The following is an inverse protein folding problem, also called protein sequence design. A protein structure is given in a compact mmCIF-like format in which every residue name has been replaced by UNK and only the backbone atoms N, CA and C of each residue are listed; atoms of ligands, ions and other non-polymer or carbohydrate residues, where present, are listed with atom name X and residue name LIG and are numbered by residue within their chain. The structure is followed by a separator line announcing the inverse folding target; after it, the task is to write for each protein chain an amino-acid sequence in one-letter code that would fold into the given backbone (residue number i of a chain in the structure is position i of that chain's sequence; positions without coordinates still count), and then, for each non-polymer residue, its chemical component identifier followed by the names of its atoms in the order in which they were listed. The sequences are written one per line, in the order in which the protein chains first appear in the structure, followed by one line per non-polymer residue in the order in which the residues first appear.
data_IF_997883836735
#
_entry.id   IF_997883836735
#
_cell.length_a   1.000
_cell.length_b   1.000
_cell.length_c   1.000
_cell.angle_alpha   90.00
_cell.angle_beta   90.00
_cell.angle_gamma   90.00
#
_symmetry.space_group_name_H-M   'P 1'
#
loop_
_entity.id
_entity.type
_entity.pdbx_description
1 polymer ?
#
# COMPACT_ATOMS: atom_id res chain seq x y z
N UNK A 1 -43.17 -4.94 -22.78
CA UNK A 1 -41.93 -5.09 -22.84
C UNK A 1 -41.21 -3.91 -22.95
N UNK A 2 -41.57 -2.26 -22.82
CA UNK A 2 -40.70 -1.27 -22.61
C UNK A 2 -40.57 -0.96 -21.07
N UNK A 3 -41.07 -0.86 -20.14
CA UNK A 3 -41.48 -0.97 -18.55
C UNK A 3 -40.26 -1.48 -17.92
N UNK A 4 -39.20 -2.34 -18.52
CA UNK A 4 -37.96 -3.07 -17.52
C UNK A 4 -37.01 -2.84 -17.89
N UNK A 5 -36.26 -1.58 -19.02
CA UNK A 5 -35.60 -1.57 -19.55
C UNK A 5 -35.25 -0.20 -18.65
N UNK A 6 -35.74 0.34 -17.52
CA UNK A 6 -35.84 2.10 -17.20
C UNK A 6 -35.67 2.48 -15.80
N UNK A 7 -35.32 1.09 -15.31
CA UNK A 7 -34.75 1.09 -13.62
C UNK A 7 -33.09 0.99 -13.33
N UNK A 8 -32.13 1.31 -14.68
CA UNK A 8 -31.08 1.14 -14.69
C UNK A 8 -30.23 2.75 -14.74
N UNK A 9 -31.30 3.73 -14.78
CA UNK A 9 -31.28 5.48 -14.85
C UNK A 9 -30.88 5.38 -13.52
N UNK A 10 -29.95 5.90 -12.40
CA UNK A 10 -29.92 6.88 -11.52
C UNK A 10 -29.98 6.67 -10.04
N UNK A 11 -29.71 5.42 -9.64
CA UNK A 11 -28.91 5.31 -8.31
C UNK A 11 -27.63 5.92 -8.02
N UNK A 12 -27.76 6.73 -6.91
CA UNK A 12 -26.52 6.97 -6.45
C UNK A 12 -26.16 6.02 -6.05
N UNK A 13 -24.50 5.25 -5.99
CA UNK A 13 -23.48 4.88 -5.25
C UNK A 13 -23.25 5.16 -3.59
N UNK A 14 -24.05 4.13 -2.72
CA UNK A 14 -23.47 4.67 -1.46
C UNK A 14 -22.03 3.94 -1.15
N UNK A 15 -21.43 4.91 -0.38
CA UNK A 15 -20.41 4.42 0.20
C UNK A 15 -19.78 4.28 1.08
N UNK A 16 -19.09 3.58 1.91
CA UNK A 16 -18.88 3.92 3.62
C UNK A 16 -17.23 3.86 3.51
N UNK A 17 -16.82 4.60 3.99
CA UNK A 17 -15.24 4.74 4.29
C UNK A 17 -14.95 4.88 5.49
N UNK A 18 -14.05 3.56 6.01
CA UNK A 18 -13.60 3.14 7.06
C UNK A 18 -11.87 4.02 7.35
N UNK A 19 -11.47 5.18 7.95
CA UNK A 19 -10.66 5.79 7.92
C UNK A 19 -9.80 5.54 9.33
N UNK A 20 -8.61 4.48 9.31
CA UNK A 20 -8.09 4.41 10.76
C UNK A 20 -6.97 6.01 11.12
N UNK A 21 -6.30 5.65 12.18
CA UNK A 21 -5.52 6.27 12.83
C UNK A 21 -4.02 5.79 11.92
N UNK A 22 -3.28 6.89 11.96
CA UNK A 22 -1.92 6.94 10.63
C UNK A 22 -1.93 6.33 9.61
N UNK A 23 -3.22 6.69 8.56
CA UNK A 23 -3.07 5.99 7.12
C UNK A 23 -2.73 7.49 6.74
N UNK A 24 -1.88 6.71 5.53
CA UNK A 24 -1.66 8.14 4.51
C UNK A 24 -2.97 9.22 3.76
N UNK A 25 -2.20 10.28 3.81
CA UNK A 25 -3.46 11.18 2.80
C UNK A 25 -3.89 10.64 1.63
N UNK A 26 -2.54 10.19 1.07
CA UNK A 26 -2.70 9.88 -0.67
C UNK A 26 -3.28 8.59 -0.65
N UNK A 27 -3.32 7.89 0.61
CA UNK A 27 -4.97 6.29 0.25
C UNK A 27 -6.02 7.46 0.60
N UNK A 28 -6.16 8.31 1.61
CA UNK A 28 -7.45 8.60 1.18
C UNK A 28 -7.54 9.19 0.06
N UNK A 29 -7.07 10.03 -0.15
CA UNK A 29 -6.89 10.73 -1.42
C UNK A 29 -7.15 10.01 -2.71
N UNK A 30 -6.52 9.02 -2.95
CA UNK A 30 -6.64 8.00 -3.74
C UNK A 30 -7.99 7.32 -3.77
N UNK A 31 -8.74 7.40 -2.46
CA UNK A 31 -10.08 6.80 -3.00
C UNK A 31 -11.14 7.99 -3.26
N UNK A 32 -11.41 9.07 -2.97
CA UNK A 32 -12.19 10.03 -2.75
C UNK A 32 -12.04 10.98 -3.70
N UNK A 33 -11.05 11.27 -4.53
CA UNK A 33 -10.96 11.95 -5.58
C UNK A 33 -11.21 11.55 -6.43
N UNK A 34 -10.91 10.09 -7.19
CA UNK A 34 -12.38 9.16 -8.48
C UNK A 34 -13.12 9.45 -8.19
N UNK A 35 -13.74 9.46 -7.11
CA UNK A 35 -15.29 9.31 -7.13
C UNK A 35 -16.02 11.05 -7.19
N UNK A 36 -15.32 11.96 -6.69
CA UNK A 36 -15.43 13.46 -6.81
C UNK A 36 -15.74 13.52 -8.59
N UNK A 37 -14.58 13.05 -8.99
CA UNK A 37 -14.11 13.54 -9.74
C UNK A 37 -15.03 12.69 -11.24
N UNK A 38 -15.86 11.54 -10.92
CA UNK A 38 -16.75 10.93 -11.23
C UNK A 38 -18.01 12.00 -11.36
N UNK A 39 -18.28 12.89 -10.14
CA UNK A 39 -19.29 13.52 -9.87
C UNK A 39 -19.62 14.42 -10.91
N UNK A 40 -18.11 14.91 -10.80
CA UNK A 40 -17.57 16.31 -11.77
C UNK A 40 -18.01 15.65 -13.17
N UNK A 41 -17.44 14.97 -14.00
CA UNK A 41 -17.35 14.12 -15.13
C UNK A 41 -18.99 13.90 -16.03
N UNK A 42 -19.91 13.50 -14.91
CA UNK A 42 -20.96 13.11 -15.04
C UNK A 42 -21.88 14.02 -14.81
N UNK A 43 -21.63 15.41 -14.12
CA UNK A 43 -22.58 16.09 -13.85
C UNK A 43 -23.78 16.14 -12.94
N UNK A 44 -23.83 14.74 -12.19
CA UNK A 44 -24.68 14.77 -11.34
C UNK A 44 -23.65 13.85 -10.13
N UNK A 45 -24.31 13.58 -9.01
CA UNK A 45 -23.90 13.03 -7.81
C UNK A 45 -24.21 10.80 -8.44
N UNK A 46 -23.11 10.44 -8.61
CA UNK A 46 -23.25 8.99 -8.94
C UNK A 46 -22.59 8.31 -7.52
N UNK A 47 -21.68 9.11 -7.24
CA UNK A 47 -21.17 8.50 -5.81
C UNK A 47 -21.58 9.26 -4.45
N UNK A 48 -22.09 9.12 -3.25
CA UNK A 48 -22.04 9.49 -2.11
C UNK A 48 -21.72 9.20 -1.16
N UNK A 49 -20.36 9.00 -0.21
CA UNK A 49 -19.68 9.07 0.59
C UNK A 49 -19.82 9.46 2.39
N UNK A 50 -19.78 8.59 3.19
CA UNK A 50 -19.44 8.94 4.58
C UNK A 50 -17.98 8.16 5.07
N UNK A 51 -17.21 9.13 5.90
CA UNK A 51 -16.55 8.82 6.31
C UNK A 51 -16.54 8.67 7.84
N UNK A 52 -16.00 7.35 7.98
CA UNK A 52 -16.10 7.18 9.54
C UNK A 52 -15.02 6.64 9.89
N UNK A 53 -14.64 6.52 11.34
CA UNK A 53 -13.83 6.13 12.20
C UNK A 53 -14.18 4.76 13.48
N UNK A 54 -13.09 4.47 14.08
CA UNK A 54 -13.78 3.10 15.26
C UNK A 54 -14.34 3.93 16.44
N UNK A 55 -14.55 4.85 16.79
CA UNK A 55 -14.72 5.66 17.92
C UNK A 55 -15.79 6.67 17.28
N UNK A 56 -15.67 7.12 16.42
CA UNK A 56 -16.49 8.60 15.54
C UNK A 56 -15.65 9.81 15.69
N UNK A 57 -14.14 9.95 16.56
CA UNK A 57 -13.67 10.73 16.39
C UNK A 57 -12.80 11.12 15.02
N UNK A 58 -12.37 12.40 15.18
CA UNK A 58 -11.37 12.42 14.01
C UNK A 58 -10.05 12.27 13.77
N UNK A 59 -9.48 11.58 12.57
CA UNK A 59 -8.61 10.33 11.92
C UNK A 59 -7.44 11.57 12.50
N UNK A 60 -6.47 11.24 13.36
CA UNK A 60 -4.79 11.46 12.64
C UNK A 60 -4.35 11.08 11.64
N UNK A 61 -3.83 11.70 10.58
CA UNK A 61 -2.85 10.39 9.83
C UNK A 61 -2.25 11.09 9.98
N UNK A 62 -0.57 10.40 9.21
CA UNK A 62 0.46 10.49 9.63
C UNK A 62 1.24 11.67 8.72
N UNK A 63 0.73 12.22 7.95
CA UNK A 63 0.73 13.74 7.14
C UNK A 63 0.74 15.06 8.38
N UNK A 64 0.42 14.65 9.74
CA UNK A 64 0.05 15.84 10.60
C UNK A 64 -1.72 16.33 10.67
N UNK A 65 -2.05 15.68 9.94
CA UNK A 65 -3.32 16.72 9.63
C UNK A 65 -4.32 15.61 10.30
N UNK A 66 -5.48 16.16 11.16
CA UNK A 66 -6.51 15.41 11.60
C UNK A 66 -7.80 15.82 10.75
N UNK A 67 -8.78 14.57 10.34
CA UNK A 67 -9.68 14.11 9.46
C UNK A 67 -10.58 14.13 10.30
N UNK A 68 -11.93 14.95 10.12
CA UNK A 68 -12.95 14.80 10.64
C UNK A 68 -14.29 13.83 9.67
N UNK A 69 -14.35 13.26 10.68
CA UNK A 69 -15.53 12.19 10.03
C UNK A 69 -16.49 12.34 10.33
N UNK A 70 -17.85 11.37 9.51
CA UNK A 70 -19.61 11.98 9.84
C UNK A 70 -20.33 11.10 11.03
N UNK A 71 -19.56 9.93 11.27
CA UNK A 71 -19.85 9.32 12.79
C UNK A 71 -19.03 8.11 12.71
N UNK A 72 -19.37 7.24 13.84
CA UNK A 72 -18.64 6.24 14.33
C UNK A 72 -18.98 5.24 13.48
N UNK A 73 -17.88 3.67 13.03
CA UNK A 73 -18.30 2.99 12.53
C UNK A 73 -18.90 1.77 13.43
N UNK A 74 -20.32 1.76 13.31
CA UNK A 74 -20.89 1.49 14.11
C UNK A 74 -22.29 0.37 13.22
N UNK A 75 -22.99 -0.55 13.57
CA UNK A 75 -24.43 -1.41 13.47
C UNK A 75 -25.12 -0.22 13.30
N UNK A 76 -26.39 0.18 13.04
CA UNK A 76 -27.04 -0.73 11.11
C UNK A 76 -25.60 0.08 10.28
N UNK A 77 -25.10 -0.13 9.52
CA UNK A 77 -24.47 0.17 8.04
C UNK A 77 -24.55 -0.70 6.82
N UNK A 78 -25.33 0.25 5.95
CA UNK A 78 -25.62 -0.77 4.37
C UNK A 78 -25.13 0.73 3.86
N UNK A 79 -24.53 -0.48 2.22
CA UNK A 79 -24.57 0.22 1.18
C UNK A 79 -23.74 -0.37 -0.06
N UNK A 80 -23.39 0.33 -1.35
CA UNK A 80 -22.85 -0.74 -2.40
C UNK A 80 -21.19 -0.84 -2.30
N UNK A 81 -20.78 0.16 -1.46
CA UNK A 81 -18.94 -0.02 -1.25
C UNK A 81 -18.81 0.28 0.19
N UNK A 82 -18.15 -0.60 0.70
CA UNK A 82 -17.17 -0.28 1.55
C UNK A 82 -15.61 -0.31 1.54
N UNK A 83 -15.49 0.49 2.19
CA UNK A 83 -13.38 0.66 1.92
C UNK A 83 -13.35 1.41 3.40
N UNK A 84 -11.95 0.27 3.77
CA UNK A 84 -11.03 0.12 4.81
C UNK A 84 -9.85 0.53 4.08
N UNK A 85 -9.65 2.12 4.82
CA UNK A 85 -8.26 2.87 5.02
C UNK A 85 -7.32 2.31 6.00
N UNK A 86 -6.73 1.59 6.02
CA UNK A 86 -5.32 1.14 7.49
C UNK A 86 -4.52 2.09 6.96
N UNK A 87 -3.74 2.20 8.00
CA UNK A 87 -2.53 2.80 8.49
C UNK A 87 -1.59 2.14 9.47
N UNK A 88 -0.53 2.57 10.12
CA UNK A 88 0.47 2.02 10.63
C UNK A 88 -0.72 1.56 11.85
N UNK A 89 0.24 0.50 12.83
CA UNK A 89 -0.29 0.13 14.30
C UNK A 89 -1.60 -0.44 14.20
N UNK A 90 -2.48 -1.27 13.25
CA UNK A 90 -3.76 -1.53 13.31
C UNK A 90 -4.25 -1.97 14.64
N UNK A 91 -3.44 -3.26 15.28
CA UNK A 91 -3.55 -3.42 16.46
C UNK A 91 -3.89 -2.48 17.67
N UNK A 92 -3.64 -1.90 17.16
CA UNK A 92 -3.96 -0.17 18.46
C UNK A 92 -5.28 0.43 18.44
N UNK A 93 -6.17 0.42 16.95
CA UNK A 93 -7.55 1.06 16.21
C UNK A 93 -8.27 -0.33 15.76
N UNK A 94 -7.80 -1.46 15.75
CA UNK A 94 -8.76 -2.02 15.11
C UNK A 94 -9.06 -3.60 15.92
N UNK A 95 -9.51 -3.47 17.65
CA UNK A 95 -9.28 -4.71 17.90
C UNK A 95 -10.81 -5.66 17.63
N UNK A 96 -10.57 -6.53 18.37
CA UNK A 96 -12.00 -7.71 18.26
C UNK A 96 -13.25 -7.42 18.23
N UNK A 97 -13.74 -6.04 18.69
CA UNK A 97 -14.99 -5.46 18.43
C UNK A 97 -14.97 -4.84 16.98
N UNK A 98 -13.78 -4.22 16.37
CA UNK A 98 -14.09 -4.11 15.14
C UNK A 98 -14.02 -4.55 13.95
N UNK A 99 -13.62 -6.12 14.47
CA UNK A 99 -13.42 -6.91 13.47
C UNK A 99 -14.97 -7.69 13.41
N UNK A 100 -15.49 -8.04 14.19
CA UNK A 100 -16.91 -8.25 14.46
C UNK A 100 -17.87 -7.36 14.13
N UNK A 101 -17.63 -6.13 13.97
CA UNK A 101 -18.40 -5.36 12.94
C UNK A 101 -18.32 -5.52 11.73
N UNK A 102 -16.76 -5.24 11.50
CA UNK A 102 -16.92 -5.31 10.02
C UNK A 102 -17.18 -6.90 8.86
N UNK A 103 -17.12 -7.92 10.01
CA UNK A 103 -17.28 -9.17 9.48
C UNK A 103 -19.40 -9.05 9.16
N UNK A 104 -19.80 -8.55 10.38
CA UNK A 104 -21.45 -8.38 10.61
C UNK A 104 -21.95 -7.50 9.13
N UNK A 105 -21.13 -6.22 9.11
CA UNK A 105 -21.56 -5.16 8.19
C UNK A 105 -21.25 -5.76 6.59
N UNK A 106 -20.04 -6.59 6.34
CA UNK A 106 -19.55 -6.94 5.16
C UNK A 106 -20.93 -7.78 4.64
N UNK A 107 -21.63 -8.35 5.00
CA UNK A 107 -22.92 -9.23 3.91
C UNK A 107 -23.79 -8.10 3.71
N UNK A 108 -23.60 -6.55 4.01
CA UNK A 108 -24.74 -5.97 3.77
C UNK A 108 -24.15 -4.79 2.50
N UNK A 109 -23.04 -4.92 2.00
CA UNK A 109 -22.12 -4.49 0.81
C UNK A 109 -22.08 -5.45 -0.22
N UNK A 110 -21.95 -4.61 -1.65
CA UNK A 110 -21.66 -5.50 -2.99
C UNK A 110 -20.03 -5.82 -2.90
N UNK A 111 -19.51 -4.69 -2.43
CA UNK A 111 -17.54 -4.91 -2.53
C UNK A 111 -17.43 -4.34 -1.05
N UNK A 112 -16.42 -4.99 -0.95
CA UNK A 112 -15.77 -4.20 0.33
C UNK A 112 -14.02 -4.87 0.05
N UNK A 113 -13.69 -3.50 0.09
CA UNK A 113 -12.14 -3.02 -0.34
C UNK A 113 -11.43 -2.69 1.12
N UNK A 114 -9.76 -3.26 1.09
CA UNK A 114 -8.88 -3.45 2.15
C UNK A 114 -7.86 -2.50 1.29
N UNK A 115 -7.79 -1.05 1.66
CA UNK A 115 -6.91 -0.14 1.26
C UNK A 115 -5.63 -0.07 2.09
N UNK A 116 -4.26 -0.01 0.99
CA UNK A 116 -3.11 -0.28 2.33
C UNK A 116 -3.00 -1.23 3.02
N UNK A 117 -2.64 -1.15 4.38
CA UNK A 117 -2.74 -1.74 5.74
C UNK A 117 -4.52 -2.36 5.71
N UNK A 118 -4.91 -1.73 5.37
CA UNK A 118 -7.05 -2.10 5.72
C UNK A 118 -7.05 -3.87 4.98
N UNK A 119 -6.45 -4.14 3.87
CA UNK A 119 -6.56 -5.45 3.32
C UNK A 119 -5.73 -6.48 4.81
N UNK A 120 -4.99 -6.08 5.78
CA UNK A 120 -4.59 -6.67 7.05
C UNK A 120 -5.83 -7.28 7.73
N UNK A 121 -6.98 -6.27 7.72
CA UNK A 121 -8.34 -6.19 8.63
C UNK A 121 -9.02 -7.33 7.45
N UNK A 122 -8.76 -7.31 6.09
CA UNK A 122 -9.46 -8.32 6.11
C UNK A 122 -9.28 -10.17 6.09
N UNK A 123 -7.82 -9.82 6.55
CA UNK A 123 -7.47 -10.87 6.42
C UNK A 123 -7.65 -11.36 7.63
N UNK A 124 -7.66 -10.61 8.69
CA UNK A 124 -7.56 -11.16 10.20
C UNK A 124 -9.31 -11.30 10.56
N UNK A 125 -9.90 -10.76 9.72
CA UNK A 125 -11.70 -10.87 10.04
C UNK A 125 -11.81 -12.13 9.08
N UNK A 126 -11.13 -13.19 8.88
CA UNK A 126 -11.22 -14.32 7.93
C UNK A 126 -12.53 -14.29 7.00
N UNK A 127 -12.75 -12.42 6.10
CA UNK A 127 -13.24 -12.53 5.42
C UNK A 127 -13.26 -12.77 4.02
N UNK A 128 -11.59 -12.81 3.71
CA UNK A 128 -11.19 -13.36 2.49
C UNK A 128 -10.51 -14.74 2.55
N UNK A 129 -10.80 -15.67 3.49
CA UNK A 129 -10.22 -16.63 3.97
C UNK A 129 -10.18 -17.37 2.47
N UNK A 130 -9.02 -18.00 1.64
CA UNK A 130 -8.86 -19.19 0.20
C UNK A 130 -9.26 -18.31 -0.25
N UNK A 131 -9.23 -16.65 -0.54
CA UNK A 131 -9.39 -15.87 -1.54
C UNK A 131 -7.52 -15.63 -2.47
N UNK A 132 -7.92 -14.52 -3.38
CA UNK A 132 -6.73 -13.92 -4.25
C UNK A 132 -6.98 -12.54 -3.38
N UNK A 133 -5.45 -11.75 -2.92
CA UNK A 133 -5.58 -10.88 -2.02
C UNK A 133 -3.91 -10.40 -2.07
N UNK A 134 -3.49 -9.49 -2.35
CA UNK A 134 -2.80 -8.41 -2.27
C UNK A 134 -2.42 -7.66 -0.93
N UNK A 135 -1.15 -7.17 -0.90
CA UNK A 135 -1.21 -5.85 0.22
C UNK A 135 0.27 -4.95 -0.26
N UNK A 136 0.75 -3.94 0.59
CA UNK A 136 1.76 -3.24 0.06
C UNK A 136 2.68 -4.01 0.27
N UNK A 137 3.68 -3.73 -1.10
CA UNK A 137 4.75 -4.51 -1.46
C UNK A 137 5.81 -5.00 -0.46
N UNK A 138 5.92 -4.04 0.49
CA UNK A 138 7.08 -3.97 1.61
C UNK A 138 6.67 -4.82 2.80
N UNK A 139 5.25 -5.45 2.81
CA UNK A 139 4.32 -6.09 3.96
C UNK A 139 4.16 -7.65 3.31
N UNK A 140 4.62 -7.92 1.99
CA UNK A 140 3.91 -8.96 1.14
C UNK A 140 4.13 -10.46 1.40
N UNK A 141 5.32 -10.26 1.96
CA UNK A 141 5.85 -11.63 2.02
C UNK A 141 5.17 -12.00 4.03
N UNK A 142 4.95 -10.89 4.52
CA UNK A 142 4.74 -10.74 6.34
C UNK A 142 3.09 -11.07 6.27
N UNK A 143 2.60 -10.62 4.94
CA UNK A 143 0.87 -10.74 4.84
C UNK A 143 0.71 -12.60 4.44
N UNK A 144 1.99 -13.04 3.49
CA UNK A 144 1.45 -14.44 3.42
C UNK A 144 1.78 -15.80 4.35
N UNK A 145 2.70 -14.81 5.18
CA UNK A 145 3.30 -15.66 6.57
C UNK A 145 2.20 -15.53 7.69
N UNK A 146 1.16 -14.46 7.60
CA UNK A 146 0.20 -14.15 8.72
C UNK A 146 -1.44 -14.68 8.20
N UNK A 147 -1.07 -14.94 6.88
CA UNK A 147 -2.36 -16.06 6.23
C UNK A 147 -2.31 -16.93 5.48
N UNK A 148 -1.96 -17.90 5.77
CA UNK A 148 -1.39 -19.06 4.51
C UNK A 148 -2.37 -19.86 4.18
N UNK A 149 -3.50 -19.25 4.35
CA UNK A 149 -4.95 -20.07 3.41
C UNK A 149 -4.88 -18.28 2.50
N UNK A 150 -4.47 -17.70 2.04
CA UNK A 150 -4.91 -16.88 0.93
C UNK A 150 -3.97 -17.08 -0.07
N UNK A 151 -4.36 -16.72 -0.89
CA UNK A 151 -3.11 -16.89 -2.72
C UNK A 151 -2.64 -15.58 -2.31
N UNK A 152 -1.55 -14.64 -1.97
CA UNK A 152 -1.39 -13.96 -1.90
C UNK A 152 -0.35 -13.51 -3.55
N UNK A 153 -0.87 -12.23 -3.98
CA UNK A 153 -0.17 -12.18 -5.35
C UNK A 153 0.32 -10.55 -4.73
N UNK A 154 1.39 -10.29 -5.86
CA UNK A 154 2.47 -9.21 -6.14
C UNK A 154 1.76 -7.79 -6.95
N UNK A 155 0.38 -8.11 -7.24
CA UNK A 155 -0.20 -7.44 -8.17
C UNK A 155 -0.37 -6.03 -7.51
N UNK A 156 -0.88 -5.17 -8.25
CA UNK A 156 -1.30 -3.53 -7.89
C UNK A 156 -2.58 -3.58 -6.78
N UNK A 157 -3.69 -4.15 -7.51
CA UNK A 157 -4.61 -4.54 -6.84
C UNK A 157 -5.33 -5.67 -7.52
N UNK A 158 -6.11 -6.61 -6.32
CA UNK A 158 -6.57 -7.95 -6.53
C UNK A 158 -7.92 -7.43 -6.57
N UNK A 159 -8.70 -8.12 -7.62
CA UNK A 159 -10.66 -8.41 -7.10
C UNK A 159 -10.67 -9.99 -7.03
N UNK A 160 -11.34 -9.99 -5.64
CA UNK A 160 -11.91 -12.08 -6.00
C UNK A 160 -13.50 -12.32 -5.52
N UNK A 161 -14.09 -12.01 -6.39
CA UNK A 161 -15.74 -11.46 -5.93
C UNK A 161 -15.61 -10.29 -5.71
N UNK A 162 -16.35 -10.39 -4.38
CA UNK A 162 -16.76 -8.80 -3.70
C UNK A 162 -15.73 -8.81 -3.07
N UNK A 163 -14.48 -9.06 -2.56
CA UNK A 163 -13.23 -8.69 -1.70
C UNK A 163 -12.28 -8.33 -2.42
N UNK A 164 -11.68 -6.85 -2.66
CA UNK A 164 -10.98 -6.03 -2.74
C UNK A 164 -10.08 -5.75 -2.02
N UNK A 165 -8.48 -5.76 -2.99
CA UNK A 165 -7.64 -5.33 -2.11
C UNK A 165 -6.22 -4.88 -3.02
N UNK A 166 -5.66 -3.48 -2.18
CA UNK A 166 -4.70 -2.67 -2.98
C UNK A 166 -3.81 -2.28 -2.40
N UNK A 167 -2.63 -2.70 -2.32
CA UNK A 167 -1.09 -2.60 -1.58
C UNK A 167 -0.67 -1.22 -1.42
N UNK A 168 -1.62 -0.27 -1.84
CA UNK A 168 -1.05 1.58 -1.65
C UNK A 168 -1.75 2.55 -2.12
N UNK A 169 -1.36 3.86 -2.14
CA UNK A 169 -2.15 5.00 -2.39
C UNK A 169 -2.07 4.62 -4.09
N UNK A 170 -0.98 4.88 -5.09
CA UNK A 170 -1.03 4.97 -5.97
C UNK A 170 -2.20 3.80 -6.81
N UNK A 171 -1.49 2.56 -6.35
CA UNK A 171 -2.92 1.35 -6.53
C UNK A 171 -4.13 1.15 -6.34
N UNK A 172 -4.42 1.85 -5.18
CA UNK A 172 -5.55 2.10 -4.62
C UNK A 172 -6.37 3.22 -6.26
N UNK A 173 -5.20 4.14 -6.53
CA UNK A 173 -6.33 5.14 -7.06
C UNK A 173 -6.37 4.04 -8.78
N UNK A 174 -5.73 3.55 -9.03
CA UNK A 174 -6.10 2.71 -10.04
C UNK A 174 -7.05 1.60 -10.13
N UNK A 175 -7.41 1.36 -8.53
CA UNK A 175 -8.36 -0.05 -8.32
C UNK A 175 -10.11 1.18 -8.58
N UNK A 176 -9.87 2.34 -8.08
CA UNK A 176 -11.07 2.86 -8.37
C UNK A 176 -11.48 3.55 -9.62
N UNK A 177 -10.25 3.86 -10.74
CA UNK A 177 -10.39 3.73 -11.35
C UNK A 177 -11.01 2.62 -12.21
N UNK A 178 -11.17 1.34 -12.14
CA UNK A 178 -11.05 0.09 -12.82
C UNK A 178 -12.67 -0.06 -12.48
N UNK A 179 -12.78 0.84 -10.45
CA UNK A 179 -14.51 0.07 -10.55
C UNK A 179 -14.96 1.17 -10.86
N UNK A 180 -14.77 2.82 -11.35
CA UNK A 180 -15.31 3.92 -11.93
C UNK A 180 -15.76 2.80 -13.72
N UNK A 181 -14.74 2.48 -13.89
CA UNK A 181 -15.08 1.72 -15.57
C UNK A 181 -16.11 0.76 -15.34
N UNK A 182 -16.47 0.02 -14.27
CA UNK A 182 -16.86 -1.08 -13.76
C UNK A 182 -18.36 -0.48 -14.30
N UNK A 183 -18.43 0.33 -13.54
CA UNK A 183 -19.94 1.16 -12.65
C UNK A 183 -20.43 1.98 -14.10
N UNK A 184 -19.87 2.62 -14.61
CA UNK A 184 -19.94 3.93 -15.49
C UNK A 184 -19.44 3.73 -16.86
N UNK A 185 -18.22 2.81 -16.79
CA UNK A 185 -18.40 2.54 -18.23
C UNK A 185 -16.91 3.32 -18.51
N UNK A 186 -16.52 2.79 -19.53
CA UNK A 186 -14.65 2.93 -19.47
C UNK A 186 -14.17 4.56 -20.74
N UNK A 187 -15.15 4.92 -20.42
CA UNK A 187 -14.95 6.58 -21.21
C UNK A 187 -15.10 7.75 -20.40
N UNK A 188 -15.86 7.19 -19.06
CA UNK A 188 -16.06 8.25 -18.11
C UNK A 188 -14.54 7.91 -16.87
N UNK A 189 -14.33 6.45 -16.87
CA UNK A 189 -13.04 6.40 -16.24
C UNK A 189 -11.78 7.00 -16.58
N UNK A 190 -11.82 6.70 -17.87
CA UNK A 190 -10.67 8.05 -19.17
C UNK A 190 -10.84 8.84 -18.46
N UNK A 191 -12.17 9.84 -18.60
CA UNK A 191 -12.37 11.34 -18.54
C UNK A 191 -11.84 11.83 -16.83
N UNK A 192 -12.01 11.05 -15.80
CA UNK A 192 -11.79 11.31 -14.64
C UNK A 192 -10.29 10.98 -14.21
N UNK A 193 -9.47 10.33 -15.06
CA UNK A 193 -7.98 9.75 -15.44
C UNK A 193 -7.55 11.17 -15.66
N UNK A 194 -7.88 11.73 -16.64
CA UNK A 194 -7.60 12.89 -17.24
C UNK A 194 -7.54 14.40 -16.50
N UNK A 195 -8.71 14.00 -15.78
CA UNK A 195 -8.32 15.41 -14.58
C UNK A 195 -7.41 15.44 -14.10
N UNK A 196 -6.99 14.56 -13.52
CA UNK A 196 -5.41 14.32 -13.04
C UNK A 196 -4.34 14.26 -13.47
N UNK A 197 -4.06 14.15 -14.44
CA UNK A 197 -3.16 14.15 -15.82
C UNK A 197 -2.39 12.96 -15.15
N UNK A 198 -3.60 12.08 -15.04
CA UNK A 198 -2.94 10.66 -15.02
C UNK A 198 -2.55 9.85 -16.21
N UNK A 199 -1.09 10.03 -16.93
CA UNK A 199 -0.91 9.08 -18.25
C UNK A 199 -0.89 7.90 -18.24
N UNK A 200 -0.70 7.06 -17.23
CA UNK A 200 -0.38 5.91 -16.87
C UNK A 200 -1.72 4.68 -16.42
N UNK A 201 -2.88 4.68 -16.89
CA UNK A 201 -3.64 3.37 -16.75
C UNK A 201 -3.21 2.35 -16.66
N UNK A 202 -2.82 1.95 -15.56
CA UNK A 202 -2.25 0.86 -14.87
C UNK A 202 -2.81 -0.59 -14.59
N UNK A 203 -2.19 -2.07 -15.65
CA UNK A 203 -3.19 -3.51 -15.74
C UNK A 203 -3.16 -3.42 -13.87
N UNK A 204 -4.04 -4.32 -13.60
CA UNK A 204 -4.41 -4.70 -12.05
C UNK A 204 -3.15 -6.16 -12.12
N UNK A 205 -3.01 -7.00 -13.04
CA UNK A 205 -1.66 -7.20 -12.89
C UNK A 205 -0.24 -7.04 -12.94
N UNK A 206 -0.16 -5.41 -13.01
CA UNK A 206 1.32 -4.67 -12.67
C UNK A 206 1.67 -4.86 -11.53
N UNK A 207 3.06 -5.58 -11.75
CA UNK A 207 3.98 -5.56 -10.23
C UNK A 207 3.71 -4.41 -9.42
N UNK A 208 3.97 -4.61 -8.89
CA UNK A 208 3.81 -3.23 -7.54
C UNK A 208 5.69 -2.79 -7.61
N UNK A 209 6.04 -1.67 -7.74
CA UNK A 209 7.14 -1.42 -8.28
C UNK A 209 7.92 -0.84 -6.87
N UNK A 210 9.51 -1.29 -6.45
CA UNK A 210 10.07 -0.98 -4.93
C UNK A 210 10.39 0.09 -5.42
N UNK A 211 10.48 0.78 -6.41
CA UNK A 211 10.73 2.58 -6.76
C UNK A 211 9.59 2.90 -7.75
N UNK A 212 9.12 3.86 -7.73
CA UNK A 212 8.13 4.58 -8.83
C UNK A 212 9.04 4.88 -9.89
N UNK A 213 8.98 3.66 -11.17
CA UNK A 213 9.98 4.38 -12.18
C UNK A 213 8.99 5.23 -13.23
N UNK A 214 7.71 5.08 -13.19
CA UNK A 214 6.81 6.40 -14.09
C UNK A 214 7.33 6.64 -15.08
N UNK A 215 7.54 8.08 -15.52
CA UNK A 215 7.96 8.72 -16.82
C UNK A 215 9.10 8.28 -16.98
N UNK A 216 10.10 7.52 -15.95
CA UNK A 216 11.70 6.96 -16.75
C UNK A 216 11.57 5.84 -17.58
N UNK A 217 10.62 5.08 -17.04
CA UNK A 217 10.46 3.49 -18.31
C UNK A 217 10.17 4.12 -19.55
N UNK A 218 9.40 5.29 -20.08
CA UNK A 218 9.01 6.41 -21.34
C UNK A 218 10.46 6.76 -21.70
N UNK A 219 11.39 7.37 -20.84
CA UNK A 219 11.95 7.96 -21.22
C UNK A 219 13.31 7.01 -21.69
N UNK A 220 13.67 6.43 -20.59
CA UNK A 220 14.82 5.75 -20.49
C UNK A 220 14.10 4.22 -19.86
N UNK A 221 13.95 3.42 -21.50
CA UNK A 221 13.39 2.01 -21.13
C UNK A 221 14.40 0.97 -19.78
N UNK A 222 15.95 1.10 -20.67
CA UNK A 222 17.38 0.28 -20.40
C UNK A 222 17.64 0.49 -18.71
N UNK A 223 17.29 1.74 -18.66
CA UNK A 223 17.38 2.47 -17.00
C UNK A 223 16.21 1.77 -16.01
N UNK A 224 15.26 1.81 -16.59
CA UNK A 224 14.22 1.26 -16.24
C UNK A 224 14.42 -0.31 -15.92
N UNK A 225 14.74 -0.93 -16.95
CA UNK A 225 15.18 -2.62 -16.73
C UNK A 225 16.02 -3.05 -15.64
N UNK A 226 17.09 -1.80 -15.86
CA UNK A 226 17.86 -2.14 -15.18
C UNK A 226 17.46 -2.61 -13.60
N UNK A 227 16.95 -1.15 -13.16
CA UNK A 227 16.08 -1.38 -11.82
C UNK A 227 15.52 -2.32 -11.46
N UNK A 228 14.52 -2.82 -12.44
CA UNK A 228 13.42 -3.64 -11.82
C UNK A 228 14.47 -5.37 -12.15
N UNK A 229 15.26 -5.15 -12.53
CA UNK A 229 16.34 -6.72 -12.22
C UNK A 229 17.12 -6.44 -11.34
N UNK A 230 17.50 -5.35 -10.98
CA UNK A 230 18.32 -5.30 -9.19
C UNK A 230 16.97 -5.30 -8.00
N UNK A 231 16.00 -4.91 -8.08
CA UNK A 231 15.14 -5.11 -7.27
C UNK A 231 14.29 -6.38 -6.94
N UNK A 232 14.89 -7.70 -8.00
CA UNK A 232 14.25 -9.04 -8.91
C UNK A 232 15.13 -9.89 -7.85
N UNK A 233 16.59 -9.36 -7.42
CA UNK A 233 17.70 -10.01 -7.31
C UNK A 233 18.62 -9.40 -6.01
N UNK A 234 17.69 -8.56 -4.85
CA UNK A 234 18.36 -8.10 -3.70
C UNK A 234 19.20 -9.00 -3.06
N UNK A 235 18.33 -10.15 -2.70
CA UNK A 235 19.25 -11.31 -1.87
C UNK A 235 19.92 -11.87 -2.45
N UNK A 236 20.14 -12.00 -3.71
CA UNK A 236 21.84 -12.61 -4.85
C UNK A 236 21.88 -11.87 -5.68
N UNK A 237 22.91 -10.49 -5.46
CA UNK A 237 22.81 -9.68 -6.14
C UNK A 237 23.81 -9.74 -7.42
N UNK A 238 23.47 -9.16 -8.61
CA UNK A 238 24.30 -9.52 -9.36
C UNK A 238 25.34 -8.29 -9.60
N UNK A 239 26.47 -9.19 -10.42
CA UNK A 239 27.53 -7.57 -10.43
C UNK A 239 27.13 -6.73 -11.87
N UNK A 240 27.65 -5.31 -11.67
CA UNK A 240 27.45 -4.82 -12.78
C UNK A 240 27.63 -5.14 -13.94
N UNK A 241 28.72 -5.71 -14.05
CA UNK A 241 28.98 -6.74 -15.42
C UNK A 241 27.81 -7.71 -15.95
N UNK A 242 27.53 -8.56 -15.28
CA UNK A 242 26.52 -9.42 -15.10
C UNK A 242 24.79 -8.56 -15.55
N UNK A 243 24.83 -7.77 -14.69
CA UNK A 243 23.38 -6.56 -15.37
C UNK A 243 23.33 -6.53 -16.63
N UNK A 244 24.70 -5.51 -17.05
CA UNK A 244 24.68 -5.30 -18.36
C UNK A 244 24.21 -6.23 -19.47
N UNK A 245 25.28 -7.28 -18.93
CA UNK A 245 25.42 -8.49 -20.05
C UNK A 245 23.96 -9.09 -20.21
N UNK A 246 23.13 -9.36 -18.83
CA UNK A 246 21.72 -9.81 -18.80
C UNK A 246 20.26 -8.61 -19.78
N UNK A 247 20.16 -7.67 -19.64
CA UNK A 247 20.17 -6.34 -20.44
C UNK A 247 20.72 -5.98 -21.49
N UNK A 248 21.73 -6.82 -22.45
CA UNK A 248 22.28 -6.42 -23.67
C UNK A 248 22.82 -5.27 -23.87
N UNK A 249 23.69 -4.65 -22.98
CA UNK A 249 24.18 -3.31 -22.35
C UNK A 249 25.60 -3.44 -22.34
N UNK A 250 26.41 -2.41 -22.46
CA UNK A 250 27.72 -2.60 -22.14
C UNK A 250 27.69 -1.80 -20.47
N UNK A 251 28.76 -1.90 -19.76
CA UNK A 251 28.92 -1.64 -18.61
C UNK A 251 28.80 -0.21 -18.37
N UNK A 252 29.72 0.48 -19.33
CA UNK A 252 29.82 1.59 -19.70
C UNK A 252 28.13 2.27 -20.12
N UNK A 253 27.37 1.95 -20.97
CA UNK A 253 26.38 1.73 -21.12
C UNK A 253 25.73 1.99 -20.05
N UNK A 254 25.31 1.36 -19.28
CA UNK A 254 24.79 0.93 -17.86
C UNK A 254 25.26 2.09 -17.13
N UNK A 255 26.66 2.02 -16.70
CA UNK A 255 26.94 3.73 -15.79
C UNK A 255 26.53 5.02 -16.44
N UNK A 256 26.35 5.05 -17.53
CA UNK A 256 26.08 6.30 -18.24
C UNK A 256 24.61 6.75 -17.74
N UNK A 257 23.69 5.94 -18.13
CA UNK A 257 22.34 5.62 -18.01
C UNK A 257 22.11 6.09 -16.31
N UNK A 258 23.23 5.38 -15.63
CA UNK A 258 22.37 5.48 -13.80
C UNK A 258 22.86 6.84 -13.80
N UNK A 259 24.33 7.15 -14.20
CA UNK A 259 24.85 8.40 -13.63
C UNK A 259 24.45 9.80 -14.49
N UNK A 260 23.36 9.73 -15.55
CA UNK A 260 22.38 10.70 -16.29
C UNK A 260 21.24 10.23 -15.58
N UNK A 261 20.56 9.52 -15.66
CA UNK A 261 19.00 9.22 -15.23
C UNK A 261 19.16 9.28 -13.38
N UNK A 262 20.45 9.27 -12.53
CA UNK A 262 19.61 8.98 -11.33
C UNK A 262 21.33 10.13 -10.39
N UNK A 263 21.92 10.57 -11.19
CA UNK A 263 23.36 11.17 -10.73
C UNK A 263 24.04 9.81 -9.42
N UNK A 264 23.95 8.84 -9.64
CA UNK A 264 24.61 8.00 -9.21
C UNK A 264 25.27 6.30 -10.21
N UNK A 265 25.98 5.85 -9.04
CA UNK A 265 26.61 4.65 -10.13
C UNK A 265 25.53 3.23 -9.73
N UNK A 266 25.70 2.57 -11.02
CA UNK A 266 24.75 1.36 -10.78
C UNK A 266 25.19 0.60 -9.26
N UNK A 267 26.11 0.55 -8.84
CA UNK A 267 26.61 -0.32 -7.83
C UNK A 267 26.26 0.43 -6.67
N UNK A 268 26.17 1.65 -6.45
CA UNK A 268 25.93 2.37 -5.30
C UNK A 268 24.60 2.78 -5.16
N UNK A 269 23.62 2.60 -6.54
CA UNK A 269 22.20 2.64 -6.08
C UNK A 269 21.93 1.27 -5.91
N UNK A 270 22.24 0.26 -6.40
CA UNK A 270 21.87 -1.00 -6.23
C UNK A 270 22.41 -1.55 -4.41
N UNK A 271 23.50 -1.02 -4.16
CA UNK A 271 23.85 -1.15 -2.33
C UNK A 271 22.50 -0.42 -1.89
N UNK A 272 22.12 0.88 -1.91
CA UNK A 272 21.19 1.96 -1.40
C UNK A 272 19.97 0.64 -1.76
N UNK A 273 19.18 0.28 -2.64
CA UNK A 273 17.70 -0.67 -2.47
C UNK A 273 17.97 -1.65 -1.48
N UNK A 274 19.43 -2.32 -1.52
CA UNK A 274 19.40 -3.02 -0.37
C UNK A 274 19.24 -2.81 0.91
N UNK A 275 19.72 -1.69 1.22
CA UNK A 275 19.88 -0.82 2.49
C UNK A 275 18.91 -0.40 2.94
N UNK A 276 17.81 0.02 2.15
CA UNK A 276 16.50 0.34 2.22
C UNK A 276 15.61 -0.98 2.17
N UNK A 277 15.94 -1.62 1.81
CA UNK A 277 15.24 -3.64 2.64
C UNK A 277 15.52 -3.57 3.91
N UNK A 278 17.01 -3.37 3.93
CA UNK A 278 17.45 -4.08 5.49
C UNK A 278 16.95 -3.04 6.48
N UNK A 279 17.26 -1.51 6.23
CA UNK A 279 16.65 -0.73 7.14
C UNK A 279 15.51 -1.05 7.76
N UNK A 280 14.07 -1.66 6.65
CA UNK A 280 12.95 -1.93 6.76
C UNK A 280 12.93 -3.32 7.92
N UNK A 281 13.49 -3.94 7.80
CA UNK A 281 13.55 -5.38 8.46
C UNK A 281 14.57 -5.05 10.01
N UNK A 282 15.32 -4.34 9.98
CA UNK A 282 15.85 -3.89 11.52
C UNK A 282 15.13 -3.37 12.10
N UNK A 283 13.84 -2.52 11.57
CA UNK A 283 12.99 -1.40 12.39
C UNK A 283 11.95 -2.55 12.53
N UNK A 284 11.49 -3.05 11.56
CA UNK A 284 9.71 -3.85 12.05
C UNK A 284 10.04 -4.95 12.32
N UNK A 285 10.64 -5.70 12.40
CA UNK A 285 10.84 -7.29 12.25
C UNK A 285 12.19 -7.61 13.76
N UNK A 286 11.32 -9.20 14.32
CA UNK A 286 13.09 -9.38 15.44
C UNK A 286 13.67 -10.51 15.24
N UNK A 287 13.82 -10.24 13.63
CA UNK A 287 14.77 -11.15 12.33
C UNK A 287 16.23 -11.13 13.09
N UNK A 288 16.89 -12.11 13.48
CA UNK A 288 18.67 -11.95 13.75
C UNK A 288 19.32 -10.80 12.85
N UNK A 289 20.25 -10.12 13.53
CA UNK A 289 21.07 -9.15 12.07
C UNK A 289 21.79 -10.14 11.27
N UNK A 290 22.26 -10.95 11.32
CA UNK A 290 22.87 -12.16 10.54
C UNK A 290 22.11 -12.65 9.68
N UNK A 291 21.18 -12.91 9.73
CA UNK A 291 19.74 -13.43 8.78
C UNK A 291 19.69 -12.00 8.28
N UNK A 292 19.20 -10.87 8.42
CA UNK A 292 18.60 -9.64 7.54
C UNK A 292 19.84 -9.38 6.46
N UNK A 293 21.05 -9.33 7.42
CA UNK A 293 22.61 -9.13 6.00
C UNK A 293 22.76 -10.03 5.22
N UNK A 294 22.22 -11.59 5.47
CA UNK A 294 21.95 -12.44 4.38
C UNK A 294 20.90 -12.20 3.50
N UNK A 295 19.22 -11.69 3.74
CA UNK A 295 18.56 -11.66 3.14
C UNK A 295 18.55 -10.25 2.28
N UNK A 296 19.88 -9.49 2.75
CA UNK A 296 20.04 -7.99 1.66
C UNK A 296 21.01 -8.51 1.17
N UNK A 297 21.70 -9.78 0.88
CA UNK A 297 23.07 -10.22 0.17
C UNK A 297 24.44 -9.83 0.54
N UNK A 298 24.26 -9.73 1.75
CA UNK A 298 25.74 -9.00 2.45
C UNK A 298 26.14 -10.24 2.63
N UNK A 299 27.53 -10.43 2.37
CA UNK A 299 28.57 -11.92 2.41
C UNK A 299 28.75 -11.51 4.59
N UNK A 300 28.85 -10.88 4.87
CA UNK A 300 29.17 -10.61 6.31
C UNK A 300 28.61 -9.33 7.27
N UNK A 301 28.28 -9.86 8.56
CA UNK A 301 27.53 -9.16 9.26
C UNK A 301 28.41 -7.76 9.61
N UNK A 302 29.63 -8.04 9.36
CA UNK A 302 30.69 -6.47 9.35
C UNK A 302 30.38 -5.66 8.19
N UNK A 303 30.14 -6.17 7.17
CA UNK A 303 30.28 -5.77 5.89
C UNK A 303 29.08 -5.05 6.03
N UNK A 304 27.66 -5.71 5.93
CA UNK A 304 26.02 -4.90 6.60
C UNK A 304 26.28 -4.00 7.41
N UNK A 305 26.82 -4.58 8.68
CA UNK A 305 26.86 -3.22 9.76
C UNK A 305 27.95 -1.24 9.34
N UNK A 306 28.66 -2.07 8.72
CA UNK A 306 29.60 -0.63 8.17
C UNK A 306 28.56 0.19 7.26
N UNK A 307 28.15 -0.51 6.40
CA UNK A 307 27.27 -0.28 5.13
C UNK A 307 25.94 0.76 5.48
N UNK A 308 25.25 -0.06 6.21
CA UNK A 308 24.10 0.87 7.25
C UNK A 308 24.63 2.21 7.91
N UNK A 309 25.29 1.80 9.01
CA UNK A 309 26.01 3.32 9.51
C UNK A 309 26.37 4.06 8.94
N UNK A 310 26.97 3.78 7.57
CA UNK A 310 27.05 4.96 6.68
C UNK A 310 25.83 5.38 5.71
N UNK A 311 24.99 4.88 5.68
CA UNK A 311 23.59 5.19 5.14
C UNK A 311 22.69 6.33 5.92
N UNK A 312 22.89 5.43 7.11
CA UNK A 312 22.10 5.54 8.21
C UNK A 312 22.33 6.63 9.58
N UNK A 313 23.84 6.70 9.70
CA UNK A 313 24.42 7.07 10.88
C UNK A 313 24.38 6.58 12.36
N UNK A 314 23.83 5.75 12.29
CA UNK A 314 23.79 4.48 13.28
C UNK A 314 23.53 3.13 12.41
N UNK A 315 23.96 1.81 13.66
CA UNK A 315 24.33 0.76 13.81
C UNK A 315 22.81 0.33 13.59
N UNK A 316 22.55 -1.22 12.57
CA UNK A 316 21.26 -1.52 12.74
C UNK A 316 20.99 -2.31 14.08
N UNK A 317 21.73 -2.89 15.28
CA UNK A 317 21.93 -2.96 16.58
C UNK A 317 20.92 -1.90 17.33
N UNK A 318 21.47 -0.65 16.86
CA UNK A 318 21.30 0.60 17.73
C UNK A 318 19.55 1.31 16.97
N UNK A 319 19.67 1.17 15.71
CA UNK A 319 18.09 1.23 14.73
C UNK A 319 17.40 0.38 16.01
N UNK A 320 17.04 -0.99 16.25
CA UNK A 320 16.34 -1.73 16.71
C UNK A 320 16.04 -1.20 18.01
N UNK A 321 17.04 -1.03 18.92
CA UNK A 321 17.46 -0.73 20.29
C UNK A 321 16.50 0.34 20.36
N UNK A 322 17.03 1.84 19.68
CA UNK A 322 16.21 3.20 20.19
C UNK A 322 14.31 2.81 20.15
N UNK A 323 14.28 1.81 18.70
CA UNK A 323 12.58 2.07 18.58
C UNK A 323 11.71 0.80 19.80
N UNK A 324 13.00 -0.05 20.34
CA UNK A 324 12.74 -1.11 21.86
C UNK A 324 12.16 -0.07 22.73
N UNK A 325 13.06 0.86 23.12
CA UNK A 325 12.84 1.83 24.36
C UNK A 325 12.17 3.14 23.78
N UNK A 326 11.47 3.43 22.31
CA UNK A 326 10.54 3.87 22.55
C UNK A 326 8.94 3.25 22.64
N UNK A 327 8.99 2.21 22.31
CA UNK A 327 7.64 1.64 22.70
C UNK A 327 7.65 1.09 24.24
N UNK A 328 9.01 0.97 24.53
CA UNK A 328 8.53 0.74 26.36
C UNK A 328 8.31 2.05 27.47
N UNK A 329 9.27 3.14 26.68
CA UNK A 329 8.35 4.82 26.88
C UNK A 329 7.07 4.79 26.86
N UNK A 330 6.50 4.45 25.64
CA UNK A 330 5.12 4.59 25.36
C UNK A 330 4.12 3.86 26.28
N UNK A 331 4.77 2.65 26.72
CA UNK A 331 3.97 1.95 27.39
C UNK A 331 4.07 2.30 28.82
N UNK A 332 5.29 2.87 29.19
CA UNK A 332 5.31 3.23 31.12
C UNK A 332 4.62 4.41 31.16
N UNK A 333 4.48 5.67 30.02
CA UNK A 333 3.89 6.77 30.10
C UNK A 333 1.92 6.64 30.08
N UNK A 334 1.53 5.33 29.61
CA UNK A 334 0.04 5.13 30.09
C UNK A 334 -0.20 4.42 30.95
N UNK A 335 1.09 3.81 31.40
CA UNK A 335 1.02 2.89 32.78
C UNK A 335 0.46 4.08 34.27
N UNK A 336 1.08 5.15 34.04
CA UNK A 336 1.24 6.22 34.58
C UNK A 336 -0.08 7.25 35.09
N UNK A 337 -0.71 7.25 33.94
CA UNK A 337 -2.26 8.04 34.07
C UNK A 337 -2.93 7.51 34.90
N UNK A 338 -2.92 6.07 35.35
CA UNK A 338 -4.31 5.41 35.94
C UNK A 338 -3.76 5.17 37.73
N UNK A 339 -2.95 5.82 37.98
CA UNK A 339 -2.48 6.03 39.17
C UNK A 339 -2.38 7.36 40.06
N UNK A 340 -3.25 7.83 40.63
CA UNK A 340 -3.93 8.69 41.83
C UNK A 340 -4.67 9.23 41.83
N UNK A 341 -5.84 9.33 43.00
CA UNK A 341 -5.97 8.56 43.50
C UNK A 341 -7.83 8.29 43.78
#
# INVERSE_FOLDING_TARGET
MRMVANRIAQSTIEVAVIILPESSIMSLASVLDPMRAANRVTGHEVFRWRLLSADGDAVMLTCGLSIPVDARFALPIVGDLLLIIGGFNLERYAGKRFLATLQECARHFDIVAGVESGCWLLGRSGLIKGRKATAHWEELEDFSRAFPELQVIGDRFVTDGKYWTSGGASPTFDMMLHLIAERLGPAIALDVASIFVYDQMHSPTDVQPFVSLGRMEARDPELAAAIRLMERTLERPMTVAALARRLSVSQRKLEMLFAKGLSTSPGAYYLRLRLQVSHRLVRDTGIPMRDVALRCGFDSLSAFSRAYRREYGTSPTGMRSARSASVASEMSDEGGRHARP
#
